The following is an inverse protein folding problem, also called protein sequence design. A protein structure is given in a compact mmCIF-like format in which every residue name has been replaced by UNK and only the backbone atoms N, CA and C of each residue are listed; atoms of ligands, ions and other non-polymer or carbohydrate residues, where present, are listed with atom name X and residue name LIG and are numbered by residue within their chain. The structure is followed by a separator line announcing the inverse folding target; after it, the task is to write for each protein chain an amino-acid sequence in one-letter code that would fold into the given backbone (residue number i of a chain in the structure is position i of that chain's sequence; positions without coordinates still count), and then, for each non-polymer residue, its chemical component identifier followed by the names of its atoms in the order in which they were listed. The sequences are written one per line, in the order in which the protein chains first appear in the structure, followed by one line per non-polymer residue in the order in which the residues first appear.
data_IF_921312539041
#
_entry.id   IF_921312539041
#
_cell.length_a   1.000
_cell.length_b   1.000
_cell.length_c   1.000
_cell.angle_alpha   90.00
_cell.angle_beta   90.00
_cell.angle_gamma   90.00
#
_symmetry.space_group_name_H-M   'P 1'
#
loop_
_entity.id
_entity.type
_entity.pdbx_description
1 polymer ?
#
# COMPACT_ATOMS: atom_id res chain seq x y z
N UNK A 1 -5.65 -25.33 -18.34
CA UNK A 1 -6.14 -24.75 -16.71
C UNK A 1 -6.89 -23.43 -16.17
N UNK A 2 -7.58 -22.87 -17.37
CA UNK A 2 -9.26 -23.31 -17.29
C UNK A 2 -9.93 -23.79 -15.73
N UNK A 3 -10.44 -22.47 -14.83
CA UNK A 3 -11.48 -22.99 -14.42
C UNK A 3 -11.04 -21.75 -12.99
N UNK A 4 -10.83 -20.64 -13.12
CA UNK A 4 -11.32 -19.56 -12.15
C UNK A 4 -12.06 -18.30 -12.59
N UNK A 5 -13.17 -18.61 -13.41
CA UNK A 5 -13.47 -17.03 -13.68
C UNK A 5 -14.77 -16.96 -13.68
N UNK A 6 -15.83 -18.14 -12.64
CA UNK A 6 -16.86 -18.05 -12.38
C UNK A 6 -17.35 -17.77 -10.80
N UNK A 7 -15.98 -16.70 -10.09
CA UNK A 7 -16.38 -16.64 -8.36
C UNK A 7 -16.21 -15.03 -8.23
N UNK A 8 -16.82 -14.19 -9.24
CA UNK A 8 -17.11 -13.21 -9.43
C UNK A 8 -18.44 -12.76 -10.57
N UNK A 9 -19.59 -13.00 -9.93
CA UNK A 9 -20.62 -12.03 -10.58
C UNK A 9 -21.07 -10.76 -10.89
N UNK A 10 -20.48 -10.64 -12.40
CA UNK A 10 -20.54 -9.26 -12.56
C UNK A 10 -21.89 -7.90 -11.88
N UNK A 11 -21.88 -7.29 -11.16
CA UNK A 11 -22.78 -6.53 -10.26
C UNK A 11 -24.26 -6.19 -10.92
N UNK A 12 -25.26 -6.29 -11.04
CA UNK A 12 -26.55 -6.19 -11.74
C UNK A 12 -26.51 -4.54 -10.98
N UNK A 13 -25.98 -3.91 -11.70
CA UNK A 13 -26.50 -2.19 -11.82
C UNK A 13 -25.16 -1.50 -10.93
N UNK A 14 -25.84 -0.11 -10.81
CA UNK A 14 -24.83 0.86 -9.17
C UNK A 14 -25.81 0.43 -8.46
N UNK A 15 -25.57 -0.31 -7.77
CA UNK A 15 -26.14 -0.69 -6.49
C UNK A 15 -25.38 -1.75 -5.51
N UNK A 16 -24.02 -1.70 -5.08
CA UNK A 16 -24.32 -2.02 -3.76
C UNK A 16 -23.16 -3.23 -4.30
N UNK A 17 -22.37 -4.48 -3.20
CA UNK A 17 -22.38 -5.74 -3.34
C UNK A 17 -23.58 -6.32 -2.85
N UNK A 18 -23.68 -7.25 -4.15
CA UNK A 18 -24.88 -8.06 -4.89
C UNK A 18 -25.10 -8.92 -3.47
N UNK A 19 -26.20 -9.17 -3.00
CA UNK A 19 -27.06 -9.97 -1.42
C UNK A 19 -26.30 -10.99 -1.62
N UNK A 20 -25.18 -11.33 -0.90
CA UNK A 20 -24.79 -12.76 -0.71
C UNK A 20 -23.61 -13.04 -0.62
N UNK A 21 -22.72 -11.99 -1.38
CA UNK A 21 -20.97 -11.65 -1.60
C UNK A 21 -20.74 -10.99 -0.33
N UNK A 22 -19.45 -11.56 0.53
CA UNK A 22 -19.46 -10.72 1.52
C UNK A 22 -17.74 -10.86 1.63
N UNK A 23 -17.04 -11.19 0.17
CA UNK A 23 -15.55 -10.53 0.26
C UNK A 23 -15.30 -10.59 -0.89
N UNK A 24 -14.14 -9.52 -1.36
CA UNK A 24 -13.45 -9.90 -2.86
C UNK A 24 -12.36 -10.00 -2.58
N UNK A 25 -11.75 -10.80 -4.06
CA UNK A 25 -10.22 -11.06 -3.85
C UNK A 25 -9.66 -10.90 -5.19
N UNK A 26 -8.61 -10.04 -4.94
CA UNK A 26 -8.37 -9.00 -6.25
C UNK A 26 -7.02 -9.41 -6.58
N UNK A 27 -6.40 -9.45 -7.57
CA UNK A 27 -4.75 -9.39 -7.60
C UNK A 27 -4.50 -8.00 -7.85
N UNK A 28 -3.27 -7.46 -7.42
CA UNK A 28 -2.82 -6.29 -7.81
C UNK A 28 -2.96 -5.32 -9.42
N UNK A 29 -2.90 -6.32 -10.44
CA UNK A 29 -2.96 -6.17 -11.25
C UNK A 29 -4.27 -5.66 -11.72
N UNK A 30 -5.37 -6.61 -11.31
CA UNK A 30 -7.01 -6.35 -11.31
C UNK A 30 -7.20 -4.81 -10.62
N UNK A 31 -6.77 -4.74 -9.68
CA UNK A 31 -7.25 -3.65 -8.57
C UNK A 31 -6.94 -2.36 -9.08
N UNK A 32 -5.24 -2.43 -10.45
CA UNK A 32 -5.37 -1.54 -10.45
C UNK A 32 -6.01 -1.14 -11.49
N UNK A 33 -6.53 -2.14 -13.04
CA UNK A 33 -7.30 -2.19 -13.82
C UNK A 33 -9.13 -1.27 -13.77
N UNK A 34 -9.21 -1.76 -12.39
CA UNK A 34 -10.41 -1.21 -12.19
C UNK A 34 -10.70 -0.97 -10.75
N UNK A 35 -9.99 0.16 -11.01
CA UNK A 35 -9.61 0.58 -9.42
C UNK A 35 -10.52 1.67 -9.09
N UNK A 36 -11.94 2.36 -10.10
CA UNK A 36 -12.54 3.09 -10.44
C UNK A 36 -14.05 1.94 -9.63
N UNK A 37 -13.68 1.00 -9.75
CA UNK A 37 -14.89 -0.18 -9.35
C UNK A 37 -14.70 -0.36 -7.82
N UNK A 38 -13.34 -0.47 -7.74
CA UNK A 38 -12.68 -0.19 -6.07
C UNK A 38 -13.25 0.88 -5.37
N UNK A 39 -12.84 1.90 -5.65
CA UNK A 39 -12.88 2.75 -5.26
C UNK A 39 -14.15 3.90 -5.08
N UNK A 40 -15.25 3.44 -6.35
CA UNK A 40 -16.78 3.66 -5.78
C UNK A 40 -17.74 3.04 -4.67
N UNK A 41 -16.92 2.01 -4.13
CA UNK A 41 -17.77 1.36 -2.89
C UNK A 41 -16.69 1.46 -1.45
N UNK A 42 -17.97 1.85 -0.19
CA UNK A 42 -17.42 1.42 0.66
C UNK A 42 -17.33 0.60 1.05
N UNK A 43 -15.73 0.09 1.81
CA UNK A 43 -15.60 -1.22 2.13
C UNK A 43 -15.40 -1.01 3.57
N UNK A 44 -15.67 -2.30 4.59
CA UNK A 44 -15.37 -2.49 5.80
C UNK A 44 -13.91 -2.50 6.14
N UNK A 45 -13.47 -3.63 5.42
CA UNK A 45 -12.17 -4.03 5.73
C UNK A 45 -11.31 -3.79 4.08
N UNK A 46 -10.03 -3.36 4.27
CA UNK A 46 -9.25 -3.83 2.94
C UNK A 46 -7.94 -4.52 3.49
N UNK A 47 -7.62 -5.46 2.95
CA UNK A 47 -6.34 -6.26 3.39
C UNK A 47 -5.60 -6.29 2.27
N UNK A 48 -4.24 -5.64 2.34
CA UNK A 48 -3.01 -5.86 1.41
C UNK A 48 -2.23 -7.17 1.68
N UNK A 49 -2.03 -8.06 0.94
CA UNK A 49 -0.95 -9.28 1.31
C UNK A 49 0.25 -8.67 0.53
N UNK A 50 1.82 -9.22 1.72
CA UNK A 50 2.76 -8.86 0.55
C UNK A 50 3.14 -6.99 0.63
N UNK A 51 2.98 -6.51 2.19
CA UNK A 51 3.46 -4.76 1.88
C UNK A 51 4.55 -4.16 1.14
N UNK A 52 5.67 -5.28 0.99
CA UNK A 52 6.55 -4.63 0.20
C UNK A 52 6.45 -4.83 -1.45
N UNK A 53 4.80 -4.82 -1.85
CA UNK A 53 4.42 -4.48 -2.90
C UNK A 53 4.10 -3.00 -2.93
N UNK A 54 3.89 -2.20 -1.87
CA UNK A 54 3.28 -1.17 -1.87
C UNK A 54 4.82 -0.16 -1.37
N UNK A 55 5.80 -0.23 -1.29
CA UNK A 55 6.71 -0.20 -0.99
C UNK A 55 7.33 1.79 -1.10
N UNK A 56 6.76 1.74 -2.56
CA UNK A 56 7.11 2.95 -3.09
C UNK A 56 5.71 3.42 -3.37
N UNK A 57 5.34 4.17 -2.69
CA UNK A 57 3.90 5.63 -3.05
C UNK A 57 4.35 5.94 -4.21
N UNK A 58 4.44 6.09 -5.58
CA UNK A 58 4.70 6.86 -6.82
C UNK A 58 4.61 5.26 -7.66
N UNK A 59 4.16 4.28 -7.38
CA UNK A 59 4.02 2.93 -8.03
C UNK A 59 2.48 3.21 -8.55
N UNK A 60 2.41 2.45 -9.83
CA UNK A 60 0.58 2.56 -9.90
C UNK A 60 -0.30 1.71 -9.57
N UNK A 61 0.05 0.76 -8.77
CA UNK A 61 -0.06 -0.13 -7.99
C UNK A 61 -0.60 0.86 -6.38
N UNK A 62 0.47 0.97 -5.47
CA UNK A 62 0.38 1.94 -4.41
C UNK A 62 -0.41 3.12 -4.94
N UNK A 63 -0.96 3.62 -5.76
CA UNK A 63 -1.77 4.76 -6.13
C UNK A 63 -3.37 4.31 -6.29
N UNK A 64 -3.28 2.83 -6.81
CA UNK A 64 -4.43 2.18 -6.79
C UNK A 64 -4.58 2.40 -5.38
N UNK A 65 -4.18 1.15 -4.44
CA UNK A 65 -4.42 0.99 -3.33
C UNK A 65 -5.10 1.81 -2.23
N UNK A 66 -4.57 3.26 -2.41
CA UNK A 66 -4.93 4.71 -1.62
C UNK A 66 -6.33 5.10 -2.45
N UNK A 67 -6.53 4.78 -3.48
CA UNK A 67 -8.22 5.14 -3.81
C UNK A 67 -9.14 3.78 -3.05
N UNK A 68 -8.92 2.77 -2.58
CA UNK A 68 -9.55 2.12 -1.97
C UNK A 68 -10.24 2.74 -0.54
N UNK A 69 -11.54 2.58 -0.82
CA UNK A 69 -12.12 3.91 0.54
C UNK A 69 -12.96 2.49 1.90
N UNK A 70 -12.05 2.75 2.72
CA UNK A 70 -12.25 1.50 3.33
C UNK A 70 -12.31 1.96 4.67
N UNK A 71 -13.11 1.60 5.61
CA UNK A 71 -12.96 1.83 7.07
C UNK A 71 -11.89 0.98 8.28
N UNK A 72 -11.45 0.19 7.86
CA UNK A 72 -9.94 -0.81 8.37
C UNK A 72 -9.60 -1.26 7.51
N UNK A 73 -7.73 -0.87 8.02
CA UNK A 73 -6.95 -1.12 6.76
C UNK A 73 -5.94 -1.83 6.88
N UNK A 74 -5.56 -2.75 6.77
CA UNK A 74 -4.78 -3.80 7.08
C UNK A 74 -3.38 -4.16 6.15
N UNK A 75 -2.64 -4.25 6.42
CA UNK A 75 -1.27 -4.62 5.79
C UNK A 75 -0.30 -5.80 6.38
N UNK A 76 0.00 -7.48 5.17
CA UNK A 76 0.52 -8.13 5.94
C UNK A 76 2.20 -7.86 5.42
N UNK A 77 2.63 -8.90 5.76
CA UNK A 77 3.87 -8.90 5.25
C UNK A 77 4.37 -9.71 6.44
N UNK A 78 5.77 -10.64 5.73
CA UNK A 78 6.57 -11.25 5.84
C UNK A 78 7.72 -11.09 5.96
N UNK A 79 7.91 -9.81 4.98
CA UNK A 79 9.46 -9.07 5.34
C UNK A 79 9.05 -7.87 6.19
N UNK A 80 10.34 -7.96 7.62
CA UNK A 80 10.81 -6.89 8.48
C UNK A 80 11.07 -5.68 7.17
N UNK A 81 10.29 -4.21 7.82
CA UNK A 81 10.37 -3.24 6.93
C UNK A 81 11.92 -2.85 7.11
N UNK A 82 12.49 -2.53 5.39
CA UNK A 82 13.66 -2.85 4.81
C UNK A 82 14.13 -1.23 5.02
N UNK A 83 14.73 -1.29 6.12
CA UNK A 83 15.70 -0.42 5.86
C UNK A 83 15.08 1.41 5.67
N UNK A 84 14.34 2.10 5.17
CA UNK A 84 14.40 3.09 4.80
C UNK A 84 12.91 3.86 4.91
N UNK A 85 13.13 4.70 5.62
CA UNK A 85 12.21 5.84 6.29
C UNK A 85 11.15 5.97 5.26
N UNK A 86 11.13 6.09 3.91
CA UNK A 86 10.05 6.41 2.71
C UNK A 86 9.44 4.95 2.43
N UNK A 87 9.66 3.98 2.45
CA UNK A 87 9.29 2.74 2.86
C UNK A 87 7.69 2.70 3.69
N UNK A 88 8.74 3.05 5.22
CA UNK A 88 7.79 2.94 6.45
C UNK A 88 6.78 4.17 6.15
N UNK A 89 6.97 5.58 5.34
CA UNK A 89 6.06 6.15 5.32
C UNK A 89 4.94 5.99 4.09
N UNK A 90 5.30 5.10 2.99
CA UNK A 90 4.37 4.16 2.29
C UNK A 90 3.37 3.52 2.12
N UNK A 91 3.38 2.60 3.28
CA UNK A 91 3.01 1.65 4.32
C UNK A 91 1.71 2.71 5.31
N UNK A 92 2.01 3.74 6.05
CA UNK A 92 1.25 4.35 6.69
C UNK A 92 0.33 5.22 5.85
N UNK A 93 1.02 5.87 4.45
CA UNK A 93 -0.13 5.97 3.88
C UNK A 93 -1.21 5.73 3.45
N UNK A 94 -1.18 4.41 3.02
CA UNK A 94 -2.04 3.72 2.88
C UNK A 94 -2.65 3.44 4.21
N UNK A 95 -2.27 2.94 5.67
CA UNK A 95 -2.93 2.48 6.69
C UNK A 95 -3.79 4.00 7.73
N UNK A 96 -3.15 4.83 6.98
CA UNK A 96 -3.96 6.00 7.63
C UNK A 96 -3.55 7.79 7.08
N UNK A 97 -4.03 7.48 6.28
CA UNK A 97 -3.75 8.51 5.06
C UNK A 97 -3.90 9.93 6.10
N UNK A 98 -2.86 10.98 6.11
CA UNK A 98 -2.41 12.24 6.25
C UNK A 98 -2.01 12.17 7.49
N UNK A 99 -1.49 10.76 8.19
CA UNK A 99 -0.81 10.61 9.59
C UNK A 99 0.37 11.29 9.65
N UNK A 100 1.20 10.88 8.47
CA UNK A 100 2.72 11.50 8.44
C UNK A 100 2.79 12.70 7.71
N UNK A 101 1.89 13.92 6.97
CA UNK A 101 1.62 14.24 6.82
C UNK A 101 1.86 13.80 4.97
N UNK A 102 2.41 15.11 4.55
CA UNK A 102 2.76 14.86 2.85
C UNK A 102 4.39 14.27 2.98
N UNK A 103 4.44 13.63 1.78
CA UNK A 103 5.49 13.28 1.18
C UNK A 103 6.92 14.17 1.06
N UNK A 104 6.64 15.19 0.69
CA UNK A 104 7.60 15.94 0.73
C UNK A 104 8.13 16.69 1.96
N UNK A 105 7.30 16.84 2.92
CA UNK A 105 7.59 17.12 4.12
C UNK A 105 8.23 16.17 4.98
N UNK A 106 7.95 15.04 5.17
CA UNK A 106 8.36 13.79 5.86
C UNK A 106 9.35 13.52 5.15
N UNK A 107 9.90 13.63 4.22
CA UNK A 107 11.16 12.97 3.46
C UNK A 107 11.99 14.10 4.11
N UNK A 108 11.81 15.96 4.19
CA UNK A 108 12.68 17.13 4.15
C UNK A 108 12.96 16.61 6.04
N UNK A 109 12.23 16.27 6.22
CA UNK A 109 12.49 15.91 7.96
C UNK A 109 12.90 14.93 8.37
N UNK A 110 12.81 13.72 7.71
CA UNK A 110 13.25 12.23 8.43
C UNK A 110 14.42 11.56 6.96
N UNK A 111 14.08 11.90 6.05
CA UNK A 111 15.10 11.27 5.05
C UNK A 111 16.34 11.84 5.20
N UNK A 112 16.59 13.29 5.35
CA UNK A 112 17.81 13.67 5.64
C UNK A 112 18.80 12.99 6.75
N UNK A 113 17.66 13.03 7.55
CA UNK A 113 18.44 12.26 9.04
C UNK A 113 19.32 11.13 8.77
N UNK A 114 18.68 10.78 8.40
CA UNK A 114 19.00 8.36 8.18
C UNK A 114 20.41 8.64 7.21
N UNK A 115 20.15 9.54 6.25
CA UNK A 115 21.71 9.67 4.90
C UNK A 115 22.25 10.35 6.32
N UNK A 116 22.36 11.51 7.09
CA UNK A 116 23.23 12.03 7.97
C UNK A 116 24.19 10.73 9.16
N UNK A 117 23.54 10.11 9.20
CA UNK A 117 23.75 9.28 10.44
C UNK A 117 24.94 8.04 9.46
N UNK A 118 24.12 7.81 8.41
CA UNK A 118 25.16 6.75 7.54
C UNK A 118 26.70 7.09 7.35
N UNK A 119 26.76 8.08 7.48
CA UNK A 119 28.10 8.62 6.72
C UNK A 119 29.05 8.77 7.89
N UNK A 120 28.63 8.67 9.08
CA UNK A 120 29.49 8.53 10.78
C UNK A 120 30.08 7.49 10.23
N UNK A 121 29.90 6.55 9.99
CA UNK A 121 30.49 5.06 9.96
C UNK A 121 31.55 4.66 9.54
N UNK A 122 32.16 5.08 8.41
CA UNK A 122 33.18 5.30 7.88
C UNK A 122 33.73 6.11 7.70
N UNK A 123 35.27 6.04 8.84
CA UNK A 123 36.56 6.86 8.50
C UNK A 123 37.06 7.44 10.36
N UNK A 124 37.50 6.04 10.54
CA UNK A 124 39.25 6.07 10.80
C UNK A 124 39.28 4.91 11.89
N UNK A 125 39.74 3.53 10.94
CA UNK A 125 41.28 2.98 11.71
C UNK A 125 42.33 3.04 10.96
N UNK A 126 43.35 4.12 11.35
CA UNK A 126 44.68 4.41 10.80
C UNK A 126 45.45 3.36 11.38
N UNK A 127 45.77 3.04 10.17
CA UNK A 127 47.04 2.12 10.30
C UNK A 127 48.18 2.54 11.19
N UNK A 128 49.16 1.90 12.16
CA UNK A 128 50.14 2.30 12.71
C UNK A 128 51.12 1.19 12.72
#
# INVERSE_FOLDING_TARGET
MKQLGRLLTAPSGPGGPDPGVNAVVLSYEHLRSDVDWVAGRDWLYACLDEGHVIKSAKTRVAQACKRITARHRLILSGTPIQNSVMELWALFDFLMPGFLGAERDFNSRFGKAVQARGRKGTGQEGRV
#
